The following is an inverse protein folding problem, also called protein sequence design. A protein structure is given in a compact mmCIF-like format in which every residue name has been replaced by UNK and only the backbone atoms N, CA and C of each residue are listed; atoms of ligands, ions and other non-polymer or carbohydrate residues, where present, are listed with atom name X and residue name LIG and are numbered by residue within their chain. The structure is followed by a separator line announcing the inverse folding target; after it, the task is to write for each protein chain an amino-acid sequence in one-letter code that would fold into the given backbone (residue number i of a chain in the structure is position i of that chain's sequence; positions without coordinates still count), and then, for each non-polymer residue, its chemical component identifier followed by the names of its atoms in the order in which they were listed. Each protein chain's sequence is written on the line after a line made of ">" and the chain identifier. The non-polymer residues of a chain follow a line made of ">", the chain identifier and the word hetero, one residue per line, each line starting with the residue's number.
data_IF_088443380289
#
_entry.id   IF_088443380289
#
_cell.length_a   1.000
_cell.length_b   1.000
_cell.length_c   1.000
_cell.angle_alpha   90.00
_cell.angle_beta   90.00
_cell.angle_gamma   90.00
#
_symmetry.space_group_name_H-M   'P 1'
#
loop_
_entity.id
_entity.type
_entity.pdbx_description
1 polymer ?
#
# COMPACT_ATOMS: atom_id res chain seq x y z
N UNK A 1 -13.96 6.02 3.85
CA UNK A 1 -13.24 4.64 4.82
C UNK A 1 -13.00 4.33 3.51
N UNK A 2 -11.84 3.03 3.26
CA UNK A 2 -11.56 2.41 2.20
C UNK A 2 -10.80 0.68 3.01
N UNK A 3 -11.21 0.55 4.12
CA UNK A 3 -11.00 -0.33 4.39
C UNK A 3 -11.87 -1.92 4.70
N UNK A 4 -13.18 -1.87 4.55
CA UNK A 4 -14.10 -2.79 4.05
C UNK A 4 -15.19 -2.59 2.94
N UNK A 5 -14.92 -3.13 2.19
CA UNK A 5 -13.92 -3.83 1.76
C UNK A 5 -12.40 -3.37 1.80
N UNK A 6 -11.33 -4.03 1.79
CA UNK A 6 -9.92 -2.86 1.76
C UNK A 6 -10.07 -2.60 0.07
N UNK A 7 -9.46 -1.19 -0.18
CA UNK A 7 -9.21 -0.96 -1.24
C UNK A 7 -8.15 0.23 -1.61
N UNK A 8 -6.82 -0.05 -2.24
CA UNK A 8 -5.98 0.87 -2.09
C UNK A 8 -6.17 2.64 -2.59
N UNK A 9 -6.83 2.08 -3.81
CA UNK A 9 -7.57 3.26 -4.06
C UNK A 9 -8.50 4.57 -3.38
N UNK A 10 -8.83 3.43 -2.65
CA UNK A 10 -10.02 4.07 -1.53
C UNK A 10 -9.38 4.77 -0.16
N UNK A 11 -8.45 3.78 0.56
CA UNK A 11 -7.95 3.75 1.57
C UNK A 11 -6.65 5.21 1.43
N UNK A 12 -5.58 4.52 0.67
CA UNK A 12 -4.15 5.42 0.68
C UNK A 12 -4.20 6.58 -0.46
N UNK A 13 -4.57 6.20 -1.81
CA UNK A 13 -4.52 7.39 -2.89
C UNK A 13 -5.21 8.62 -2.10
N UNK A 14 -6.28 9.05 -1.40
CA UNK A 14 -6.86 10.00 -0.87
C UNK A 14 -5.70 11.02 -0.06
N UNK A 15 -4.89 10.07 0.51
CA UNK A 15 -3.85 11.00 1.52
C UNK A 15 -2.37 10.82 0.60
N UNK A 16 -1.93 10.52 -0.38
CA UNK A 16 -1.16 10.68 -0.90
C UNK A 16 -1.20 11.85 -2.25
N UNK A 17 -3.16 11.87 -2.64
CA UNK A 17 -3.28 13.31 -3.41
C UNK A 17 -3.18 14.13 -2.53
N UNK A 18 -3.62 14.47 -1.26
CA UNK A 18 -3.70 15.53 -0.19
C UNK A 18 -2.21 15.92 -0.26
N UNK A 19 -1.15 14.64 -0.14
CA UNK A 19 -0.18 14.85 0.95
C UNK A 19 1.25 15.37 -0.40
N UNK A 20 1.34 14.15 -1.16
CA UNK A 20 2.52 13.47 -1.91
C UNK A 20 2.43 14.31 -3.29
N UNK A 21 1.44 13.90 -4.11
CA UNK A 21 1.10 13.77 -5.77
C UNK A 21 1.57 15.50 -6.34
N UNK A 22 1.67 16.61 -5.09
CA UNK A 22 2.32 18.11 -5.82
C UNK A 22 3.72 18.06 -6.16
N UNK A 23 4.52 16.76 -5.52
CA UNK A 23 5.88 17.04 -5.35
C UNK A 23 6.19 15.73 -6.27
N UNK A 24 5.42 14.60 -6.41
CA UNK A 24 5.57 12.80 -7.37
C UNK A 24 4.89 13.09 -8.03
N UNK A 25 4.37 13.80 -8.84
CA UNK A 25 3.71 13.97 -10.23
C UNK A 25 3.92 14.42 -11.68
N UNK A 26 3.38 14.58 -12.69
CA UNK A 26 3.78 14.98 -13.89
C UNK A 26 5.31 14.95 -14.52
N UNK A 27 6.08 15.55 -15.36
CA UNK A 27 7.15 14.87 -16.14
C UNK A 27 8.59 14.84 -15.87
N UNK A 28 8.64 15.88 -14.23
CA UNK A 28 9.72 15.23 -13.85
C UNK A 28 8.66 15.29 -11.91
N UNK A 29 8.71 14.15 -11.58
CA UNK A 29 8.66 13.92 -10.36
C UNK A 29 9.60 13.95 -9.65
N UNK A 30 9.55 13.87 -8.22
CA UNK A 30 10.62 14.08 -7.01
C UNK A 30 11.58 12.66 -6.98
N UNK A 31 12.63 12.75 -7.51
CA UNK A 31 13.65 11.42 -7.43
C UNK A 31 12.62 10.33 -8.46
N UNK A 32 11.93 10.63 -9.25
CA UNK A 32 11.57 9.47 -10.31
C UNK A 32 10.61 9.26 -9.74
N UNK A 33 9.85 9.16 -8.81
CA UNK A 33 8.90 8.43 -7.67
C UNK A 33 7.07 9.20 -8.10
N UNK A 34 6.86 8.52 -8.86
CA UNK A 34 5.06 8.76 -9.68
C UNK A 34 4.31 8.39 -8.14
N UNK A 35 3.28 9.15 -7.68
CA UNK A 35 2.42 8.93 -6.64
C UNK A 35 0.83 8.92 -7.07
N UNK A 36 0.66 9.06 -8.39
CA UNK A 36 -0.37 9.18 -8.82
C UNK A 36 -1.37 8.27 -8.75
N UNK A 37 -2.72 7.88 -8.41
CA UNK A 37 -3.41 6.84 -9.08
C UNK A 37 -3.78 6.67 -10.25
N UNK A 38 -3.55 6.76 -11.75
CA UNK A 38 -3.30 6.31 -12.35
C UNK A 38 -3.29 4.79 -12.66
N UNK A 39 -3.86 4.19 -13.33
CA UNK A 39 -4.17 2.76 -13.67
C UNK A 39 -2.79 2.40 -14.66
N UNK A 40 -1.56 1.48 -13.96
CA UNK A 40 -0.63 1.15 -14.34
C UNK A 40 -0.50 -0.22 -14.47
N UNK A 41 -1.41 -1.25 -15.55
CA UNK A 41 -1.72 -2.56 -15.75
C UNK A 41 -2.58 -3.32 -14.52
N UNK A 42 -2.02 -3.98 -13.58
CA UNK A 42 -2.97 -4.40 -12.42
C UNK A 42 -3.21 -3.41 -11.31
N UNK A 43 -2.80 -2.99 -11.33
CA UNK A 43 -2.71 -1.21 -10.13
C UNK A 43 -2.20 -0.14 -10.61
N UNK A 44 -2.12 0.28 -9.03
CA UNK A 44 -1.81 1.70 -9.99
C UNK A 44 -0.41 2.54 -9.88
N UNK A 45 0.06 2.96 -10.59
CA UNK A 45 1.02 3.96 -10.76
C UNK A 45 2.30 4.51 -8.93
N UNK A 46 0.96 4.80 -8.01
CA UNK A 46 1.45 4.99 -6.70
C UNK A 46 1.55 3.75 -5.59
N UNK A 47 0.95 2.61 -6.52
CA UNK A 47 0.88 1.25 -5.51
C UNK A 47 2.13 0.45 -6.44
N UNK A 48 2.67 0.86 -7.34
CA UNK A 48 4.02 -0.02 -7.92
C UNK A 48 5.14 0.40 -7.05
N UNK A 49 5.01 2.20 -6.71
CA UNK A 49 6.08 2.56 -5.99
C UNK A 49 6.03 2.81 -4.61
N UNK A 50 4.76 2.22 -3.95
CA UNK A 50 5.02 2.20 -2.66
C UNK A 50 5.00 0.64 -2.00
N UNK A 51 4.41 -0.18 -2.81
CA UNK A 51 4.39 -1.65 -2.42
C UNK A 51 6.18 -2.18 -1.89
N UNK A 52 6.87 -1.96 -2.82
CA UNK A 52 8.46 -2.68 -2.89
C UNK A 52 8.83 -2.26 -1.30
N UNK A 53 8.32 -0.48 -0.90
CA UNK A 53 8.78 -0.36 0.46
C UNK A 53 7.82 -0.38 1.70
N UNK A 54 7.10 -1.18 2.08
CA UNK A 54 6.28 -1.65 2.67
C UNK A 54 6.86 -2.98 3.15
N UNK A 55 6.92 -3.24 4.45
CA UNK A 55 7.26 -4.84 4.97
C UNK A 55 6.17 -5.54 5.08
N UNK A 56 5.51 -6.43 4.08
CA UNK A 56 4.83 -7.59 3.96
C UNK A 56 5.29 -8.69 4.22
N UNK A 57 4.01 -9.70 4.33
CA UNK A 57 4.49 -11.29 4.80
C UNK A 57 4.32 -11.66 3.57
N UNK A 58 5.44 -11.94 2.41
CA UNK A 58 5.66 -12.76 1.30
C UNK A 58 6.87 -14.13 1.34
N UNK A 59 6.32 -15.06 0.79
CA UNK A 59 6.88 -16.29 0.33
C UNK A 59 7.93 -15.87 -0.78
N UNK A 60 9.09 -16.26 -0.08
CA UNK A 60 10.05 -15.91 -1.73
C UNK A 60 10.94 -14.99 -1.71
N UNK A 61 11.04 -14.05 -1.05
CA UNK A 61 12.17 -12.83 -0.95
C UNK A 61 13.94 -13.28 -1.59
N UNK A 62 14.63 -12.74 -2.09
CA UNK A 62 15.49 -12.89 -2.56
C UNK A 62 16.34 -13.27 -1.13
N UNK A 63 17.16 -14.61 -0.96
CA UNK A 63 17.54 -14.58 0.23
C UNK A 63 17.07 -16.08 1.06
N UNK A 64 15.59 -16.56 0.60
CA UNK A 64 14.89 -17.69 1.11
C UNK A 64 14.85 -19.00 -0.36
N UNK A 65 15.43 -19.87 -0.24
CA UNK A 65 15.28 -21.31 -0.60
C UNK A 65 14.18 -22.09 0.19
N UNK A 66 12.98 -22.04 -0.66
CA UNK A 66 11.39 -22.64 -0.26
C UNK A 66 11.86 -23.53 0.53
N UNK A 67 12.55 -24.77 0.16
CA UNK A 67 12.75 -26.44 -0.03
C UNK A 67 14.00 -26.50 1.00
N UNK A 68 14.54 -25.70 1.78
CA UNK A 68 15.86 -25.58 2.57
C UNK A 68 15.01 -24.82 4.03
N UNK A 69 14.35 -23.70 3.62
CA UNK A 69 14.03 -22.75 4.85
C UNK A 69 12.39 -22.77 5.08
N UNK A 70 11.80 -23.10 5.85
CA UNK A 70 10.56 -22.92 5.96
C UNK A 70 10.52 -21.17 6.98
N UNK A 71 10.66 -20.47 5.53
CA UNK A 71 10.81 -19.13 6.18
C UNK A 71 9.82 -18.14 6.47
N UNK A 72 8.97 -18.60 7.46
CA UNK A 72 8.64 -17.77 8.86
C UNK A 72 8.79 -18.31 9.75
N UNK A 73 9.64 -19.20 10.66
CA UNK A 73 9.96 -19.60 11.53
C UNK A 73 9.76 -18.36 12.71
N UNK A 74 9.89 -17.37 12.51
CA UNK A 74 10.52 -16.44 13.41
C UNK A 74 10.27 -14.90 13.24
N UNK A 75 9.08 -14.60 13.35
CA UNK A 75 7.98 -13.64 13.58
C UNK A 75 8.34 -13.17 14.33
N UNK A 76 9.59 -11.56 14.63
CA UNK A 76 9.90 -10.92 15.81
C UNK A 76 8.94 -9.44 15.81
N UNK A 77 8.63 -9.50 17.04
CA UNK A 77 7.64 -8.36 16.81
C UNK A 77 7.99 -6.95 16.18
N UNK A 78 7.30 -6.28 15.41
CA UNK A 78 7.58 -5.42 14.21
C UNK A 78 8.13 -6.01 12.96
N UNK A 79 8.52 -6.71 12.80
CA UNK A 79 9.21 -7.55 11.44
C UNK A 79 8.39 -6.94 10.39
N UNK A 80 7.02 -6.99 10.47
CA UNK A 80 6.47 -6.70 9.04
C UNK A 80 5.12 -5.71 9.42
N UNK A 81 3.87 -5.43 8.55
CA UNK A 81 3.13 -4.24 8.93
C UNK A 81 4.27 -2.70 8.66
N UNK A 82 2.90 -1.63 9.40
CA UNK A 82 3.92 -0.18 9.40
C UNK A 82 4.83 -0.17 10.45
N UNK A 83 5.07 -1.06 11.39
CA UNK A 83 6.09 -1.02 12.28
C UNK A 83 7.34 -1.42 11.78
N UNK A 84 7.29 -2.17 10.76
CA UNK A 84 8.36 -3.04 9.90
C UNK A 84 9.13 -2.37 8.46
N UNK A 85 7.92 -1.36 8.69
CA UNK A 85 8.29 -0.53 7.15
C UNK A 85 8.57 0.60 6.97
N UNK A 86 9.87 0.38 6.39
CA UNK A 86 10.61 1.91 5.83
C UNK A 86 10.53 2.80 5.12
N UNK A 87 9.00 2.58 4.80
CA UNK A 87 8.16 3.69 4.20
C UNK A 87 7.76 4.59 5.77
N UNK A 88 6.80 3.62 6.69
CA UNK A 88 6.21 4.18 7.88
C UNK A 88 7.66 5.04 8.89
N UNK A 89 8.72 4.30 8.86
CA UNK A 89 9.61 4.78 9.76
C UNK A 89 9.75 6.38 8.80
N UNK A 90 9.97 6.49 7.51
CA UNK A 90 10.59 7.49 7.12
C UNK A 90 9.17 8.28 7.42
N UNK A 91 8.36 8.17 7.09
CA UNK A 91 6.89 9.36 7.54
C UNK A 91 7.22 10.01 8.79
N UNK A 92 7.21 8.62 9.39
CA UNK A 92 7.27 8.76 11.46
C UNK A 92 8.61 10.96 11.79
N UNK A 93 9.32 10.25 10.62
CA UNK A 93 10.94 11.13 10.84
C UNK A 93 9.76 12.33 10.36
N UNK A 94 8.86 12.68 9.78
CA UNK A 94 8.93 13.57 8.69
C UNK A 94 9.32 13.91 7.36
N UNK A 95 9.00 14.57 5.97
CA UNK A 95 9.23 14.72 5.22
C UNK A 95 8.87 15.83 4.49
N UNK A 96 9.85 16.83 3.79
CA UNK A 96 9.52 18.29 3.51
C UNK A 96 8.49 18.99 4.17
N UNK A 97 8.40 18.78 5.39
CA UNK A 97 7.22 20.18 6.05
C UNK A 97 6.09 18.73 5.96
N UNK A 98 5.79 17.98 4.99
CA UNK A 98 4.21 17.72 5.18
C UNK A 98 3.85 17.47 6.57
N UNK A 99 2.78 17.16 7.34
CA UNK A 99 2.45 17.05 8.24
C UNK A 99 0.86 16.21 8.21
N UNK A 100 1.63 14.87 8.76
CA UNK A 100 -0.16 14.01 7.97
C UNK A 100 -0.75 14.05 9.60
N UNK A 101 -2.59 14.07 9.61
CA UNK A 101 -3.43 14.14 10.84
C UNK A 101 -3.27 12.67 11.18
N UNK A 102 -3.20 12.32 12.26
CA UNK A 102 -3.78 11.14 12.82
C UNK A 102 -4.40 9.81 12.02
N UNK A 103 -5.87 10.71 11.32
CA UNK A 103 -6.37 9.47 10.46
C UNK A 103 -5.74 9.63 9.46
N UNK A 104 -4.68 10.29 9.02
CA UNK A 104 -4.17 10.03 7.25
C UNK A 104 -3.00 8.94 7.66
N UNK A 105 -2.64 9.00 8.98
CA UNK A 105 -1.65 8.15 9.57
C UNK A 105 -2.00 6.64 9.77
N UNK A 106 -2.97 7.09 10.15
CA UNK A 106 -3.51 5.34 10.22
C UNK A 106 -4.24 4.99 8.94
N UNK A 107 -4.51 5.36 7.74
CA UNK A 107 -4.71 4.70 6.84
C UNK A 107 -3.80 3.97 5.92
N UNK A 108 -2.35 5.15 6.41
CA UNK A 108 -1.38 4.46 5.80
C UNK A 108 -0.46 2.93 6.79
N UNK A 109 -0.83 3.46 7.32
CA UNK A 109 -0.53 1.69 8.66
C UNK A 109 -1.62 0.91 8.73
N UNK A 110 -2.76 1.03 8.78
CA UNK A 110 -4.09 0.02 8.24
C UNK A 110 -3.39 -0.75 6.76
N UNK A 111 -3.04 -0.05 5.92
CA UNK A 111 -2.66 -0.70 4.60
C UNK A 111 -1.41 -1.60 4.83
N UNK A 112 -0.66 -1.37 5.59
CA UNK A 112 0.93 -1.81 5.29
C UNK A 112 0.65 -2.86 6.48
N UNK A 113 -0.47 -2.87 7.30
CA UNK A 113 -0.81 -3.89 8.45
C UNK A 113 -1.33 -5.28 7.63
N UNK A 114 -2.59 -4.50 6.73
CA UNK A 114 -3.25 -5.51 5.82
C UNK A 114 -2.43 -5.90 4.88
N UNK A 115 -1.26 -6.37 4.79
CA UNK A 115 -0.12 -7.09 3.81
C UNK A 115 -0.13 -6.13 2.45
N UNK A 116 0.10 -4.91 2.46
CA UNK A 116 -0.06 -3.64 1.45
C UNK A 116 -0.85 -4.14 0.46
N UNK A 117 -2.13 -4.98 0.73
CA UNK A 117 -3.21 -5.29 -0.51
C UNK A 117 -3.80 -4.10 -1.53
N UNK A 118 -3.78 -4.54 -2.19
CA UNK A 118 -4.42 -3.74 -3.50
C UNK A 118 -5.78 -3.75 -3.66
N UNK A 119 -6.65 -5.05 -3.79
CA UNK A 119 -8.06 -5.50 -3.78
C UNK A 119 -8.36 -5.73 -2.62
N UNK A 120 -9.62 -6.01 -2.44
CA UNK A 120 -10.37 -6.54 -1.11
C UNK A 120 -11.28 -7.33 -1.93
N UNK A 121 -11.10 -7.95 -2.84
CA UNK A 121 -11.74 -9.19 -3.71
C UNK A 121 -11.18 -9.93 -4.39
N UNK A 122 -11.41 -10.83 -4.48
CA UNK A 122 -11.10 -11.60 -5.65
C UNK A 122 -11.90 -11.92 -7.38
N UNK A 123 -12.87 -11.54 -6.85
CA UNK A 123 -13.46 -11.30 -8.45
C UNK A 123 -13.35 -10.08 -9.53
N UNK A 124 -12.58 -10.86 -10.55
CA UNK A 124 -11.95 -9.38 -11.42
C UNK A 124 -13.23 -8.35 -12.03
N UNK A 125 -14.75 -8.10 -12.27
CA UNK A 125 -15.05 -7.08 -12.55
C UNK A 125 -15.46 -6.04 -11.10
N UNK A 126 -14.82 -6.64 -10.19
CA UNK A 126 -14.69 -6.08 -8.78
C UNK A 126 -13.73 -5.51 -8.18
N UNK A 127 -12.77 -6.12 -8.89
CA UNK A 127 -11.29 -5.31 -8.92
C UNK A 127 -11.22 -4.08 -10.27
N UNK A 128 -11.76 -4.32 -11.35
CA UNK A 128 -12.17 -3.61 -11.98
C UNK A 128 -12.85 -2.34 -11.60
N UNK A 129 -13.68 -2.34 -10.60
CA UNK A 129 -14.24 -1.02 -10.11
C UNK A 129 -12.99 -0.93 -8.93
N UNK A 130 -12.61 -1.47 -8.45
CA UNK A 130 -12.23 -0.83 -7.10
C UNK A 130 -10.63 -0.48 -7.98
N UNK A 131 -10.02 -0.48 -9.24
CA UNK A 131 -8.80 0.35 -9.73
C UNK A 131 -9.52 1.86 -10.02
N UNK A 132 -10.77 1.67 -10.12
CA UNK A 132 -10.93 3.15 -10.80
C UNK A 132 -11.79 3.96 -9.68
N UNK A 133 -11.15 3.56 -8.01
CA UNK A 133 -11.80 4.20 -6.81
C UNK A 133 -13.12 4.02 -6.99
N UNK A 134 -13.39 2.23 -7.21
CA UNK A 134 -15.53 1.85 -7.17
C UNK A 134 -15.21 1.52 -5.87
N UNK A 135 -16.74 1.54 -4.93
CA UNK A 135 -16.84 0.82 -4.00
C UNK A 135 -17.93 -0.67 -4.20
N UNK A 136 -17.52 -1.30 -3.45
CA UNK A 136 -18.16 -2.28 -3.62
C UNK A 136 -18.82 -2.94 -2.67
N UNK A 137 -20.09 -3.75 -2.97
CA UNK A 137 -20.45 -4.80 -1.42
C UNK A 137 -19.85 -5.39 -0.75
N UNK A 138 -18.16 -6.02 -1.36
CA UNK A 138 -17.98 -6.90 -0.41
C UNK A 138 -18.17 -8.33 -0.71
N UNK A 139 -17.64 -9.67 -0.64
CA UNK A 139 -17.78 -11.06 -1.46
C UNK A 139 -19.31 -11.09 -0.59
N UNK A 140 -19.89 -12.00 -1.70
CA UNK A 140 -21.10 -12.48 -1.54
C UNK A 140 -20.64 -13.51 -0.27
N UNK A 141 -21.55 -13.50 0.52
CA UNK A 141 -21.32 -14.34 1.45
C UNK A 141 -22.21 -15.65 1.22
N UNK A 142 -21.49 -17.07 1.23
CA UNK A 142 -21.76 -17.98 0.78
C UNK A 142 -22.35 -18.93 2.19
#
# INVERSE_FOLDING_TARGET
>A
TGSKPLSYPLLVQPVLDKHCVRCHSGTKPKKGIVLTGEPQGRYTRSYYALAPRAAYTAWGKPGGDFRQVNSEPLSRPGFFGARGSALMAMLLKGHNKVALSPADLERLATWMDANALFYGTFDPADQARQLRGGTIAGPALE
#
